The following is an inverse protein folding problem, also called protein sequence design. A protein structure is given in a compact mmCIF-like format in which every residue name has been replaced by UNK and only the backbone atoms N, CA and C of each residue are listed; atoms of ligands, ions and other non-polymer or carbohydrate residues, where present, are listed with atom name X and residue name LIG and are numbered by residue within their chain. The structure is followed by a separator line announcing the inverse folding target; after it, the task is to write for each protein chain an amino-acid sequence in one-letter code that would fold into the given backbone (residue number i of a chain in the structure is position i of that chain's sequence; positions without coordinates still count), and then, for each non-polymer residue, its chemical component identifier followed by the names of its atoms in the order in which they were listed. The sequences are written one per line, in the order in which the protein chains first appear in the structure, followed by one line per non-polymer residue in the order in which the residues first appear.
data_IF_222803863638
#
_entry.id   IF_222803863638
#
_cell.length_a   1.000
_cell.length_b   1.000
_cell.length_c   1.000
_cell.angle_alpha   90.00
_cell.angle_beta   90.00
_cell.angle_gamma   90.00
#
_symmetry.space_group_name_H-M   'P 1'
#
loop_
_entity.id
_entity.type
_entity.pdbx_description
1 polymer ?
#
# COMPACT_ATOMS: atom_id res chain seq x y z
N UNK A 1 46.67 5.80 -10.92
CA UNK A 1 45.57 5.43 -9.95
C UNK A 1 44.27 6.31 -9.84
N UNK A 2 43.83 6.82 -10.99
CA UNK A 2 42.95 7.80 -11.21
C UNK A 2 41.30 6.89 -11.67
N UNK A 3 41.68 5.60 -12.53
CA UNK A 3 41.19 4.09 -13.44
C UNK A 3 39.90 3.84 -12.19
N UNK A 4 40.55 3.39 -10.67
CA UNK A 4 40.66 2.29 -10.10
C UNK A 4 39.39 3.26 -9.70
N UNK A 5 38.94 4.41 -9.60
CA UNK A 5 38.49 4.89 -8.45
C UNK A 5 36.72 5.18 -9.16
N UNK A 6 36.99 5.28 -10.40
CA UNK A 6 35.97 5.20 -11.03
C UNK A 6 34.86 4.23 -11.66
N UNK A 7 35.83 2.92 -11.12
CA UNK A 7 35.10 1.47 -11.50
C UNK A 7 34.76 1.01 -9.76
N UNK A 8 34.64 1.79 -8.91
CA UNK A 8 34.51 1.56 -7.43
C UNK A 8 33.23 2.64 -7.53
N UNK A 9 32.73 3.73 -7.98
CA UNK A 9 31.65 4.63 -8.12
C UNK A 9 30.34 4.10 -8.70
N UNK A 10 31.01 3.10 -9.84
CA UNK A 10 29.93 2.71 -10.54
C UNK A 10 29.18 1.41 -9.84
N UNK A 11 29.66 0.72 -9.18
CA UNK A 11 29.58 -0.65 -8.80
C UNK A 11 27.96 -0.11 -7.54
N UNK A 12 28.58 1.20 -6.99
CA UNK A 12 27.50 1.59 -5.68
C UNK A 12 26.63 2.16 -6.11
N UNK A 13 26.43 2.86 -7.06
CA UNK A 13 25.19 3.45 -7.64
C UNK A 13 24.41 2.41 -8.92
N UNK A 14 24.63 2.27 -9.29
CA UNK A 14 23.38 1.37 -10.01
C UNK A 14 22.18 0.39 -9.25
N UNK A 15 22.91 -0.24 -7.59
CA UNK A 15 21.94 -0.95 -7.05
C UNK A 15 20.68 -0.06 -6.59
N UNK A 16 20.90 1.01 -6.03
CA UNK A 16 20.59 2.33 -5.44
C UNK A 16 19.70 2.78 -7.07
N UNK A 17 19.82 2.97 -8.41
CA UNK A 17 19.36 3.37 -9.15
C UNK A 17 18.11 2.27 -9.43
N UNK A 18 17.91 1.29 -9.83
CA UNK A 18 17.69 -0.17 -9.66
C UNK A 18 16.56 0.26 -8.54
N UNK A 19 16.59 0.19 -7.14
CA UNK A 19 16.24 0.03 -6.19
C UNK A 19 14.86 1.37 -6.46
N UNK A 20 15.45 2.52 -6.65
CA UNK A 20 14.62 3.44 -6.58
C UNK A 20 13.05 3.44 -7.80
N UNK A 21 14.04 2.65 -9.05
CA UNK A 21 13.13 2.50 -10.31
C UNK A 21 12.00 1.21 -9.76
N UNK A 22 12.06 0.31 -9.28
CA UNK A 22 11.31 -0.56 -8.21
C UNK A 22 10.26 -0.13 -7.44
N UNK A 23 10.82 0.84 -6.72
CA UNK A 23 9.74 1.86 -5.77
C UNK A 23 8.56 2.15 -6.50
N UNK A 24 9.50 3.17 -7.80
CA UNK A 24 8.27 4.11 -8.71
C UNK A 24 7.95 2.98 -9.36
N UNK A 25 8.27 2.05 -9.95
CA UNK A 25 6.93 0.76 -10.87
C UNK A 25 5.59 0.79 -9.70
N UNK A 26 6.26 0.07 -8.46
CA UNK A 26 5.29 -0.53 -7.40
C UNK A 26 4.02 0.27 -7.40
N UNK A 27 4.78 2.08 -6.82
CA UNK A 27 4.18 3.18 -6.31
C UNK A 27 2.82 3.32 -7.14
N UNK A 28 3.26 3.64 -8.50
CA UNK A 28 2.67 3.75 -9.83
C UNK A 28 1.10 2.78 -9.76
N UNK A 29 1.83 1.49 -9.84
CA UNK A 29 0.33 0.64 -9.74
C UNK A 29 -0.34 0.67 -8.56
N UNK A 30 0.29 0.93 -7.14
CA UNK A 30 -0.82 0.76 -6.47
C UNK A 30 -1.49 2.21 -6.75
N UNK A 31 -1.31 3.30 -6.97
CA UNK A 31 -1.79 4.85 -7.92
C UNK A 31 -2.95 4.22 -8.38
N UNK A 32 -2.72 3.30 -9.64
CA UNK A 32 -3.48 3.09 -10.91
C UNK A 32 -4.86 2.15 -9.98
N UNK A 33 -4.48 1.21 -9.58
CA UNK A 33 -5.34 -0.23 -8.47
C UNK A 33 -6.62 1.14 -7.87
N UNK A 34 -6.06 1.56 -7.13
CA UNK A 34 -6.92 2.45 -5.88
C UNK A 34 -7.54 3.22 -6.92
N UNK A 35 -6.66 4.29 -8.15
CA UNK A 35 -7.18 5.32 -8.57
C UNK A 35 -6.81 6.57 -7.36
N UNK A 36 -6.33 6.22 -6.55
CA UNK A 36 -5.53 7.46 -5.92
C UNK A 36 -4.33 7.83 -6.11
N UNK A 37 -3.84 9.37 -5.92
CA UNK A 37 -2.33 9.60 -5.72
C UNK A 37 -1.59 9.36 -4.81
N UNK A 38 -1.78 9.68 -3.63
CA UNK A 38 -1.64 9.29 -2.49
C UNK A 38 -3.08 8.27 -1.38
N UNK A 39 -1.84 7.10 -1.08
CA UNK A 39 -2.59 6.09 -0.33
C UNK A 39 -1.71 5.89 0.78
N UNK A 40 -1.08 6.22 1.37
CA UNK A 40 -0.66 6.06 2.53
C UNK A 40 -1.16 6.53 3.84
N UNK A 41 -2.76 6.84 3.37
CA UNK A 41 -3.93 6.93 4.58
C UNK A 41 -5.42 7.61 3.64
N UNK A 42 -6.22 6.57 3.84
CA UNK A 42 -7.68 6.31 3.45
C UNK A 42 -8.70 7.12 4.49
N UNK A 43 -9.19 7.67 3.79
CA UNK A 43 -10.76 8.68 5.06
C UNK A 43 -11.91 7.30 4.30
N UNK A 44 -12.07 7.43 5.34
CA UNK A 44 -13.30 6.75 5.79
C UNK A 44 -14.74 6.68 4.83
N UNK A 45 -14.57 7.16 3.74
CA UNK A 45 -15.43 7.31 2.69
C UNK A 45 -14.82 6.19 1.65
N UNK A 46 -13.34 6.74 1.62
CA UNK A 46 -13.12 5.75 0.88
C UNK A 46 -13.16 4.01 0.52
N UNK A 47 -12.36 4.35 2.22
CA UNK A 47 -12.78 2.58 2.63
C UNK A 47 -13.97 2.10 2.21
N UNK A 48 -15.08 2.64 2.65
CA UNK A 48 -16.13 2.11 2.33
C UNK A 48 -16.49 1.93 0.68
N UNK A 49 -16.22 3.41 -0.03
CA UNK A 49 -16.14 3.00 -1.56
C UNK A 49 -15.20 1.78 -2.06
N UNK A 50 -13.90 1.41 -1.50
CA UNK A 50 -12.81 0.11 -1.76
C UNK A 50 -13.30 -1.29 -1.47
N UNK A 51 -14.14 -0.95 0.19
CA UNK A 51 -14.54 -2.68 0.42
C UNK A 51 -15.78 -2.74 -0.49
N UNK A 52 -16.52 -1.64 -1.26
CA UNK A 52 -17.77 -2.15 -2.33
C UNK A 52 -17.28 -2.14 -3.45
N UNK A 53 -16.21 -1.88 -3.86
CA UNK A 53 -15.74 -2.36 -5.04
C UNK A 53 -14.82 -2.87 -5.30
N UNK A 54 -14.78 -3.84 -4.15
CA UNK A 54 -14.11 -5.47 -3.65
C UNK A 54 -12.17 -5.24 -4.07
N UNK A 55 -11.92 -3.71 -3.82
CA UNK A 55 -10.57 -3.48 -3.67
C UNK A 55 -9.71 -3.65 -2.32
N UNK A 56 -10.33 -3.39 -1.05
CA UNK A 56 -10.11 -3.57 0.02
C UNK A 56 -11.18 -4.86 0.72
N UNK A 57 -10.61 -5.31 1.81
CA UNK A 57 -11.34 -6.64 2.16
C UNK A 57 -10.64 -6.56 3.74
N UNK A 58 -11.91 -6.93 4.36
CA UNK A 58 -11.56 -7.10 6.14
C UNK A 58 -10.80 -8.57 6.81
N UNK A 59 -9.42 -7.95 6.99
CA UNK A 59 -8.67 -9.52 7.33
C UNK A 59 -9.39 -9.39 8.98
N UNK A 60 -9.73 -8.72 9.60
CA UNK A 60 -9.80 -8.44 11.27
C UNK A 60 -10.83 -7.15 11.41
N UNK A 61 -11.75 -7.58 12.56
CA UNK A 61 -12.83 -6.82 12.84
C UNK A 61 -12.41 -7.45 14.65
N UNK A 62 -11.81 -6.28 15.43
CA UNK A 62 -11.84 -6.54 16.82
C UNK A 62 -13.25 -6.39 17.64
N UNK A 63 -13.47 -5.71 17.48
CA UNK A 63 -15.33 -5.53 17.69
C UNK A 63 -16.39 -6.22 17.13
N UNK A 64 -16.29 -6.66 16.23
CA UNK A 64 -17.07 -7.44 15.14
C UNK A 64 -18.47 -6.59 15.14
N UNK A 65 -18.12 -5.17 15.05
CA UNK A 65 -18.71 -4.26 14.74
C UNK A 65 -19.53 -4.66 12.88
N UNK A 66 -18.68 -5.01 12.13
CA UNK A 66 -19.61 -5.79 10.42
C UNK A 66 -20.52 -6.73 10.70
N UNK A 67 -20.49 -7.63 11.79
CA UNK A 67 -21.32 -8.39 11.92
C UNK A 67 -22.73 -8.35 12.45
N UNK A 68 -22.76 -6.81 13.07
CA UNK A 68 -23.88 -5.79 13.46
C UNK A 68 -24.36 -4.95 12.11
N UNK A 69 -23.75 -5.24 10.74
CA UNK A 69 -24.06 -4.38 9.25
C UNK A 69 -23.92 -3.43 9.40
N UNK A 70 -23.03 -2.29 10.61
CA UNK A 70 -22.83 -1.32 10.88
C UNK A 70 -21.66 -0.66 10.14
N UNK A 71 -21.32 -0.35 8.90
CA UNK A 71 -20.41 0.13 8.56
C UNK A 71 -20.15 1.88 8.75
N UNK A 72 -21.26 2.40 9.99
CA UNK A 72 -20.92 3.73 10.31
C UNK A 72 -19.69 3.47 11.49
N UNK A 73 -19.40 2.69 11.73
CA UNK A 73 -17.96 2.56 12.59
C UNK A 73 -16.79 2.73 11.56
N UNK A 74 -16.96 2.48 10.45
CA UNK A 74 -15.87 2.57 9.32
C UNK A 74 -15.65 4.52 9.23
N UNK A 75 -16.60 5.21 9.69
CA UNK A 75 -16.97 6.67 9.23
C UNK A 75 -15.76 7.42 10.67
N UNK A 76 -15.89 6.90 11.47
CA UNK A 76 -15.14 7.70 12.32
C UNK A 76 -13.63 7.74 12.21
N UNK A 77 -13.31 7.26 11.68
CA UNK A 77 -11.10 7.38 12.09
C UNK A 77 -10.39 7.04 10.55
N UNK A 78 -10.02 7.76 10.20
CA UNK A 78 -9.01 7.57 8.76
C UNK A 78 -8.46 6.33 9.14
N UNK A 79 -7.64 5.80 7.96
CA UNK A 79 -7.19 4.40 8.13
C UNK A 79 -5.58 4.46 7.27
N UNK A 80 -4.68 4.07 8.08
CA UNK A 80 -3.30 4.62 7.99
C UNK A 80 -2.82 3.39 7.47
N UNK A 81 -1.91 3.25 6.02
CA UNK A 81 -1.45 2.44 5.67
C UNK A 81 -0.10 1.53 7.01
N UNK A 82 0.39 0.46 6.78
CA UNK A 82 1.11 -0.24 7.57
C UNK A 82 1.55 -1.51 6.67
N UNK A 83 2.75 -1.16 5.96
CA UNK A 83 3.31 -2.13 4.58
C UNK A 83 2.10 -2.44 3.56
N UNK A 84 1.17 -3.59 3.57
CA UNK A 84 0.25 -4.10 2.72
C UNK A 84 -1.05 -3.97 3.20
N UNK A 85 -1.27 -3.62 4.52
CA UNK A 85 -2.45 -3.16 4.91
C UNK A 85 -2.74 -1.87 5.46
N UNK A 86 -4.48 -1.53 5.81
CA UNK A 86 -4.72 -0.33 6.32
C UNK A 86 -5.37 -0.41 7.57
N UNK A 87 -5.01 0.07 8.47
CA UNK A 87 -5.00 0.24 9.77
C UNK A 87 -5.73 1.63 10.20
N UNK A 88 -7.15 1.69 11.39
CA UNK A 88 -7.90 2.63 11.76
C UNK A 88 -6.86 3.12 12.83
N UNK A 89 -6.88 4.21 13.05
CA UNK A 89 -6.25 4.81 14.42
C UNK A 89 -6.77 3.93 15.99
N UNK A 90 -7.34 3.13 15.88
CA UNK A 90 -7.84 2.48 17.38
C UNK A 90 -7.51 0.80 16.88
N UNK A 91 -7.08 0.64 15.80
CA UNK A 91 -6.64 -1.37 15.78
C UNK A 91 -7.74 -1.71 15.96
N UNK A 92 -8.79 -1.37 15.31
CA UNK A 92 -10.31 -2.08 15.82
C UNK A 92 -10.30 -3.04 14.09
N UNK A 93 -10.03 -2.12 13.20
CA UNK A 93 -9.90 -3.03 11.55
C UNK A 93 -8.64 -3.15 11.00
N UNK A 94 -8.23 -4.21 10.73
CA UNK A 94 -7.12 -4.51 9.51
C UNK A 94 -7.81 -4.62 8.45
N UNK A 95 -7.32 -3.70 7.33
CA UNK A 95 -8.11 -4.33 5.91
C UNK A 95 -6.66 -4.56 5.30
N UNK A 96 -6.75 -5.75 4.30
CA UNK A 96 -6.33 -5.96 3.32
C UNK A 96 -6.37 -5.29 2.17
N UNK A 97 -5.37 -5.17 1.17
CA UNK A 97 -5.71 -4.74 0.10
C UNK A 97 -5.08 -5.27 -1.07
N UNK A 98 -6.16 -5.55 -1.93
CA UNK A 98 -5.85 -7.11 -3.47
C UNK A 98 -4.67 -6.28 -4.81
N UNK A 99 -4.97 -4.41 -4.18
CA UNK A 99 -3.76 -3.75 -5.08
C UNK A 99 -2.64 -3.84 -4.68
N UNK A 100 -2.39 -4.02 -3.52
CA UNK A 100 -1.03 -4.32 -2.71
C UNK A 100 -0.83 -5.68 -3.59
N UNK A 101 -1.53 -6.86 -2.46
CA UNK A 101 -1.05 -8.16 -3.76
C UNK A 101 -0.95 -8.35 -4.93
N UNK A 102 -1.51 -7.94 -5.72
CA UNK A 102 -1.88 -8.12 -7.32
C UNK A 102 -0.36 -7.32 -7.88
N UNK A 103 -0.17 -5.72 -7.51
CA UNK A 103 0.94 -5.15 -8.16
C UNK A 103 2.16 -5.56 -6.69
N UNK A 104 2.56 -6.06 -5.89
CA UNK A 104 3.48 -6.84 -5.59
C UNK A 104 4.03 -8.20 -6.15
N UNK A 105 3.25 -8.91 -7.25
CA UNK A 105 3.39 -9.68 -7.84
C UNK A 105 3.80 -9.89 -9.26
N UNK A 106 3.18 -8.57 -9.66
CA UNK A 106 3.24 -8.15 -11.26
C UNK A 106 4.72 -6.92 -11.56
N UNK A 107 4.87 -5.86 -10.22
CA UNK A 107 5.81 -4.43 -10.67
C UNK A 107 6.24 -4.42 -9.67
N UNK A 108 6.32 -5.09 -8.42
CA UNK A 108 7.76 -4.50 -7.05
C UNK A 108 8.15 -5.40 -7.29
N UNK A 109 7.80 -6.67 -7.63
CA UNK A 109 9.22 -8.22 -8.11
C UNK A 109 9.24 -8.29 -8.76
N UNK A 110 9.40 -7.26 -9.90
CA UNK A 110 10.11 -7.81 -11.38
C UNK A 110 11.71 -7.35 -10.99
N UNK A 111 11.96 -8.80 -11.53
CA UNK A 111 13.28 -9.01 -11.28
C UNK A 111 14.06 -8.06 -12.20
#
# INVERSE_FOLDING_TARGET
MKKIIVIFLSIYIFPVFAKRMKENLCYKCYQGCLGKPKYNSLTPKEVVNFLKDGKLYIIKDYNNALAKSDLSILKSHEFLRDGTYFINNYVTFILGCKCFEKCQDSSCNTK
#
